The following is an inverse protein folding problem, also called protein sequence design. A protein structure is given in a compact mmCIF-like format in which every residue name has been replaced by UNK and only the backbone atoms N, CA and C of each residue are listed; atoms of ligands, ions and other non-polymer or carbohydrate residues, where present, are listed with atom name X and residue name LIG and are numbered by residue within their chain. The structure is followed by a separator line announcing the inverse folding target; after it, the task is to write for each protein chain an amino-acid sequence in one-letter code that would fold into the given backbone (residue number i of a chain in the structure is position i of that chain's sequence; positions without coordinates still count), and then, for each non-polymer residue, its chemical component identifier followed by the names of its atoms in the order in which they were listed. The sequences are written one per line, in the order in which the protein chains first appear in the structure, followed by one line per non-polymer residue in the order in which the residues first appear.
data_IF_096904757544
#
_entry.id   IF_096904757544
#
_cell.length_a   1.000
_cell.length_b   1.000
_cell.length_c   1.000
_cell.angle_alpha   90.00
_cell.angle_beta   90.00
_cell.angle_gamma   90.00
#
_symmetry.space_group_name_H-M   'P 1'
#
loop_
_entity.id
_entity.type
_entity.pdbx_description
1 polymer ?
#
# COMPACT_ATOMS: atom_id res chain seq x y z
N UNK A 1 -1.64 1.09 20.43
CA UNK A 1 -1.51 1.37 19.56
C UNK A 1 -2.40 0.78 18.15
N UNK A 2 -2.45 -0.91 18.45
CA UNK A 2 -3.63 -1.93 17.76
C UNK A 2 -4.81 -1.20 17.50
N UNK A 3 -4.96 -1.52 18.88
CA UNK A 3 -6.37 -1.27 19.54
C UNK A 3 -7.14 0.13 18.64
N UNK A 4 -6.18 1.58 18.98
CA UNK A 4 -6.60 2.40 18.55
C UNK A 4 -6.70 2.46 17.00
N UNK A 5 -5.84 2.24 16.32
CA UNK A 5 -6.19 1.94 14.75
C UNK A 5 -7.26 1.12 14.25
N UNK A 6 -7.51 0.01 14.70
CA UNK A 6 -9.08 -0.51 14.55
C UNK A 6 -10.17 0.14 15.18
N UNK A 7 -9.88 0.69 16.21
CA UNK A 7 -11.43 1.66 16.54
C UNK A 7 -11.62 2.70 15.34
N UNK A 8 -10.51 3.80 15.23
CA UNK A 8 -10.37 4.88 13.94
C UNK A 8 -10.83 4.46 12.58
N UNK A 9 -10.63 2.61 11.92
CA UNK A 9 -11.14 2.29 11.09
C UNK A 9 -12.62 1.87 11.25
N UNK A 10 -12.77 1.15 12.07
CA UNK A 10 -13.84 0.78 12.30
C UNK A 10 -15.11 2.02 12.40
N UNK A 11 -14.81 3.38 12.83
CA UNK A 11 -15.40 4.47 13.26
C UNK A 11 -15.45 4.74 11.31
N UNK A 12 -14.74 4.93 10.61
CA UNK A 12 -14.40 5.40 9.04
C UNK A 12 -15.71 4.68 8.15
N UNK A 13 -15.39 3.44 7.76
CA UNK A 13 -15.71 1.95 7.08
C UNK A 13 -17.05 2.76 6.18
N UNK A 14 -18.12 3.16 7.02
CA UNK A 14 -18.94 3.70 5.67
C UNK A 14 -18.45 5.11 5.26
N UNK A 15 -17.67 5.56 5.20
CA UNK A 15 -17.19 6.93 4.70
C UNK A 15 -16.33 6.97 4.09
N UNK A 16 -14.85 5.91 4.06
CA UNK A 16 -13.79 6.05 4.04
C UNK A 16 -13.70 6.43 2.26
N UNK A 17 -14.45 6.00 1.39
CA UNK A 17 -14.18 6.16 0.19
C UNK A 17 -14.32 7.05 -0.27
N UNK A 18 -15.51 7.83 0.35
CA UNK A 18 -15.90 9.60 0.03
C UNK A 18 -14.73 10.42 0.67
N UNK A 19 -14.47 9.82 1.60
CA UNK A 19 -13.69 11.06 2.50
C UNK A 19 -11.79 10.84 2.23
N UNK A 20 -11.37 9.71 1.56
CA UNK A 20 -10.22 9.82 1.14
C UNK A 20 -10.01 10.03 -0.06
N UNK A 21 -10.54 9.64 -0.94
CA UNK A 21 -10.49 9.08 -2.64
C UNK A 21 -11.54 10.08 -3.66
N UNK A 22 -12.80 9.87 -2.53
CA UNK A 22 -13.06 11.64 -3.76
C UNK A 22 -12.97 13.04 -3.59
N UNK A 23 -11.75 13.23 -3.31
CA UNK A 23 -10.77 14.48 -3.46
C UNK A 23 -9.69 14.34 -4.28
N UNK A 24 -9.84 15.52 -4.72
CA UNK A 24 -8.80 15.47 -5.85
C UNK A 24 -7.24 15.18 -5.57
N UNK A 25 -6.71 15.35 -4.06
CA UNK A 25 -5.54 14.44 -3.79
C UNK A 25 -5.65 13.11 -3.88
N UNK A 26 -6.69 12.28 -3.14
CA UNK A 26 -6.87 10.86 -3.10
C UNK A 26 -7.04 10.25 -4.33
N UNK A 27 -8.19 10.84 -5.19
CA UNK A 27 -8.27 10.32 -6.64
C UNK A 27 -6.56 10.44 -7.49
N UNK A 28 -5.87 11.34 -7.53
CA UNK A 28 -4.69 11.52 -7.86
C UNK A 28 -3.97 10.22 -7.67
N UNK A 29 -3.62 10.12 -6.11
CA UNK A 29 -2.82 8.58 -5.66
C UNK A 29 -2.82 7.67 -6.08
N UNK A 30 -4.40 7.56 -6.07
CA UNK A 30 -4.99 6.48 -6.55
C UNK A 30 -5.31 5.57 -8.02
N UNK A 31 -4.80 7.00 -8.63
CA UNK A 31 -4.36 6.93 -10.39
C UNK A 31 -3.51 6.51 -10.56
N UNK A 32 -2.18 6.58 -9.63
CA UNK A 32 -0.76 6.22 -9.92
C UNK A 32 -0.66 5.09 -9.20
N UNK A 33 -1.02 4.51 -8.05
CA UNK A 33 -1.49 3.24 -7.25
C UNK A 33 -1.62 2.23 -8.54
N UNK A 34 -3.01 2.43 -9.10
CA UNK A 34 -3.50 1.64 -9.85
C UNK A 34 -2.63 1.51 -11.55
N UNK A 35 -1.77 2.58 -11.96
CA UNK A 35 -1.08 2.34 -12.77
C UNK A 35 0.31 1.25 -12.20
N UNK A 36 0.64 1.49 -10.93
CA UNK A 36 1.85 0.51 -10.85
C UNK A 36 0.94 -1.10 -10.46
N UNK A 37 -0.01 -1.17 -10.24
CA UNK A 37 -0.78 -2.89 -10.05
C UNK A 37 -0.98 -2.82 -11.11
N UNK A 38 -0.94 -2.12 -12.30
CA UNK A 38 -1.72 -2.65 -14.09
C UNK A 38 -0.37 -3.03 -14.30
N UNK A 39 0.80 -2.82 -14.55
CA UNK A 39 2.15 -2.67 -14.41
C UNK A 39 2.82 -4.05 -14.11
N UNK A 40 2.63 -4.36 -13.19
CA UNK A 40 2.81 -5.56 -12.70
C UNK A 40 2.03 -6.83 -12.18
N UNK A 41 0.87 -7.09 -12.43
CA UNK A 41 -0.09 -7.68 -11.82
C UNK A 41 -0.81 -7.59 -13.35
N UNK A 42 -1.66 -9.19 -13.16
CA UNK A 42 -2.86 -9.74 -14.68
C UNK A 42 -3.90 -9.18 -14.13
N UNK A 43 -5.00 -8.44 -14.32
CA UNK A 43 -6.39 -8.61 -13.42
C UNK A 43 -7.06 -9.98 -14.17
N UNK A 44 -6.49 -10.60 -15.28
CA UNK A 44 -7.02 -12.25 -15.21
C UNK A 44 -6.13 -13.71 -14.53
N UNK A 45 -5.20 -13.10 -13.67
CA UNK A 45 -4.79 -14.00 -13.02
C UNK A 45 -4.69 -13.40 -11.35
N UNK A 46 -5.85 -13.32 -10.78
CA UNK A 46 -6.39 -12.94 -9.52
C UNK A 46 -6.42 -13.98 -8.11
N UNK A 47 -6.47 -14.94 -8.50
CA UNK A 47 -6.50 -15.96 -7.89
C UNK A 47 -6.38 -16.61 -6.57
N UNK A 48 -4.99 -16.36 -6.41
CA UNK A 48 -4.20 -16.53 -5.61
C UNK A 48 -3.74 -15.33 -5.39
N UNK A 49 -3.77 -14.03 -5.64
CA UNK A 49 -3.60 -12.92 -4.99
C UNK A 49 -4.39 -12.24 -3.69
N UNK A 50 -3.42 -11.51 -3.07
CA UNK A 50 -4.29 -11.29 -1.64
C UNK A 50 -3.72 -9.83 -1.67
N UNK A 51 -4.91 -8.89 -1.10
CA UNK A 51 -4.86 -7.42 -0.50
C UNK A 51 -4.48 -7.74 0.62
N UNK A 52 -3.39 -7.38 1.71
CA UNK A 52 -3.43 -7.21 3.01
C UNK A 52 -4.16 -5.80 3.67
N UNK A 53 -4.77 -5.46 4.07
CA UNK A 53 -5.41 -4.45 4.80
C UNK A 53 -5.84 -3.92 3.91
N UNK A 54 -6.97 -4.89 3.36
CA UNK A 54 -7.52 -3.95 2.28
C UNK A 54 -8.54 -3.00 2.45
N UNK A 55 -9.07 -2.63 3.82
CA UNK A 55 -9.92 -1.60 4.02
C UNK A 55 -11.11 -2.28 2.95
N UNK A 56 -11.84 -0.93 2.51
CA UNK A 56 -12.78 -1.26 2.01
C UNK A 56 -12.82 -1.80 0.51
N UNK A 57 -11.92 -2.58 0.21
CA UNK A 57 -11.59 -3.25 -1.20
C UNK A 57 -11.56 -2.67 -2.31
N UNK A 58 -10.63 -2.02 -2.23
CA UNK A 58 -9.99 -0.26 -2.81
C UNK A 58 -9.27 -1.16 -4.23
N UNK A 59 -8.73 -2.24 -4.04
CA UNK A 59 -7.42 -2.74 -4.87
C UNK A 59 -8.42 -4.23 -5.13
N UNK A 60 -9.25 -4.88 -4.79
CA UNK A 60 -10.03 -6.47 -4.73
C UNK A 60 -10.19 -6.41 -6.22
N UNK A 61 -10.27 -5.27 -7.47
CA UNK A 61 -10.12 -5.86 -8.84
C UNK A 61 -8.67 -6.57 -9.50
N UNK A 62 -7.53 -6.55 -8.48
CA UNK A 62 -6.54 -7.13 -8.30
C UNK A 62 -5.95 -8.25 -7.71
N UNK A 63 -6.64 -8.51 -6.35
CA UNK A 63 -6.99 -9.66 -5.96
C UNK A 63 -8.07 -10.73 -5.66
N UNK A 64 -8.06 -12.08 -5.36
CA UNK A 64 -9.81 -12.95 -5.37
C UNK A 64 -9.62 -12.82 -3.49
N UNK A 65 -8.45 -12.72 -2.55
CA UNK A 65 -8.66 -12.66 -1.44
C UNK A 65 -7.86 -11.19 -0.73
N UNK A 66 -8.98 -10.85 0.08
CA UNK A 66 -8.95 -9.99 1.02
C UNK A 66 -8.74 -10.06 2.53
N UNK A 67 -8.14 -9.41 3.26
CA UNK A 67 -7.52 -9.49 4.85
C UNK A 67 -7.91 -7.75 5.13
N UNK A 68 -8.42 -7.71 6.45
CA UNK A 68 -8.12 -6.64 7.43
C UNK A 68 -8.51 -6.72 8.44
N UNK A 69 -7.70 -5.99 9.39
CA UNK A 69 -8.21 -6.03 10.85
C UNK A 69 -9.14 -5.58 11.29
N UNK A 70 -9.85 -4.63 10.94
CA UNK A 70 -10.92 -3.81 11.25
C UNK A 70 -12.09 -4.48 10.33
N UNK A 71 -12.74 -5.24 11.78
CA UNK A 71 -14.34 -5.76 11.21
C UNK A 71 -15.42 -5.12 10.35
N UNK A 72 -15.75 -3.58 10.35
CA UNK A 72 -16.25 -2.63 9.78
C UNK A 72 -15.76 -2.51 8.15
N UNK A 73 -14.68 -2.43 8.28
CA UNK A 73 -13.80 -2.48 6.75
C UNK A 73 -14.13 -3.86 5.58
N UNK A 74 -14.22 -5.46 6.45
CA UNK A 74 -14.60 -6.28 6.18
C UNK A 74 -15.77 -5.85 5.82
N UNK A 75 -16.65 -5.76 6.73
CA UNK A 75 -17.96 -5.93 6.59
C UNK A 75 -18.38 -5.20 5.15
N UNK A 76 -17.78 -3.69 5.07
CA UNK A 76 -17.81 -2.65 3.84
C UNK A 76 -17.35 -3.73 2.54
N UNK A 77 -16.09 -4.12 2.55
CA UNK A 77 -15.86 -4.65 1.70
C UNK A 77 -16.23 -6.04 1.04
N UNK A 78 -17.03 -7.17 2.22
CA UNK A 78 -17.29 -8.09 1.60
C UNK A 78 -18.70 -7.55 0.91
N UNK A 79 -19.76 -6.84 1.25
CA UNK A 79 -20.90 -5.93 -0.14
C UNK A 79 -20.55 -5.71 -0.67
N UNK A 80 -19.48 -5.05 -0.85
CA UNK A 80 -19.30 -4.62 -2.16
C UNK A 80 -18.20 -5.12 -3.27
N UNK A 81 -17.83 -6.62 -2.93
CA UNK A 81 -17.12 -7.44 -3.55
C UNK A 81 -17.77 -9.09 -2.83
N UNK A 82 -19.02 -9.37 -3.20
CA UNK A 82 -19.42 -10.81 -2.20
C UNK A 82 -19.15 -11.70 -3.15
N UNK A 83 -18.45 -12.01 -3.99
CA UNK A 83 -17.73 -13.15 -4.36
C UNK A 83 -16.32 -13.26 -4.53
N UNK A 84 -15.68 -12.34 -3.16
CA UNK A 84 -14.51 -12.16 -3.24
C UNK A 84 -14.40 -13.07 -1.90
N UNK A 85 -13.14 -13.61 -0.83
CA UNK A 85 -12.45 -14.37 -0.21
C UNK A 85 -12.19 -13.39 0.94
N UNK A 86 -12.82 -12.59 1.41
CA UNK A 86 -12.52 -11.11 2.43
C UNK A 86 -12.52 -12.05 3.94
N UNK A 87 -11.72 -11.94 5.12
CA UNK A 87 -11.53 -12.12 5.87
C UNK A 87 -10.96 -11.00 7.05
N UNK A 88 -11.76 -11.02 8.15
CA UNK A 88 -10.79 -10.39 9.24
C UNK A 88 -9.54 -11.10 9.33
N UNK A 89 -8.54 -10.12 9.66
CA UNK A 89 -7.16 -11.15 10.10
C UNK A 89 -6.07 -9.76 10.53
N UNK A 90 -5.31 -10.57 11.03
CA UNK A 90 -4.17 -9.24 11.63
C UNK A 90 -3.09 -9.74 10.48
N UNK A 91 -2.32 -9.07 10.20
CA UNK A 91 -1.13 -9.17 8.76
C UNK A 91 0.38 -9.35 9.97
N UNK A 92 0.25 -9.36 11.21
CA UNK A 92 1.34 -9.88 11.96
C UNK A 92 1.57 -11.64 12.04
N UNK A 93 0.23 -11.99 12.05
CA UNK A 93 -0.14 -13.65 12.02
C UNK A 93 -1.81 -13.93 11.62
N UNK A 94 -1.42 -13.73 10.57
CA UNK A 94 -2.88 -15.04 9.58
C UNK A 94 -3.13 -16.25 9.51
N UNK A 95 -4.11 -16.44 9.54
CA UNK A 95 -4.60 -18.17 9.38
C UNK A 95 -4.47 -18.72 7.60
N UNK A 96 -3.44 -17.62 7.03
CA UNK A 96 -3.33 -18.45 6.11
C UNK A 96 -2.48 -19.33 5.94
N UNK A 97 -2.29 -20.61 4.77
CA UNK A 97 -1.31 -21.70 4.58
C UNK A 97 0.02 -20.98 4.34
N UNK A 98 1.02 -21.47 4.57
CA UNK A 98 1.87 -21.29 3.97
C UNK A 98 2.30 -21.46 2.33
N UNK A 99 3.46 -21.14 1.75
CA UNK A 99 3.37 -20.92 0.24
C UNK A 99 2.16 -20.88 -0.49
N UNK A 100 0.99 -20.26 -0.14
CA UNK A 100 -0.49 -20.14 -1.08
C UNK A 100 -0.43 -19.29 -2.11
N UNK A 101 -0.26 -18.00 -1.55
CA UNK A 101 -0.21 -16.68 -2.48
C UNK A 101 0.85 -16.60 -3.76
N UNK A 102 0.72 -16.14 -4.99
CA UNK A 102 1.46 -15.66 -6.08
C UNK A 102 1.59 -14.22 -5.86
N UNK A 103 0.47 -13.29 -5.66
CA UNK A 103 0.98 -11.85 -5.05
C UNK A 103 0.56 -11.37 -3.97
N UNK A 104 0.84 -10.67 -3.14
CA UNK A 104 0.70 -9.68 -2.63
C UNK A 104 0.71 -8.27 -2.43
N UNK A 105 -0.51 -7.50 -2.20
CA UNK A 105 -0.79 -6.25 -2.15
C UNK A 105 -0.40 -5.62 -0.75
N UNK A 106 -0.71 -4.63 -0.85
CA UNK A 106 -0.63 -3.31 0.90
C UNK A 106 -0.40 -2.61 0.06
N UNK A 107 -1.32 -1.62 0.66
CA UNK A 107 -1.44 -0.18 0.08
C UNK A 107 -2.28 0.79 1.64
N UNK A 108 -0.95 1.98 1.90
CA UNK A 108 -1.47 2.84 3.33
C UNK A 108 -1.47 1.72 4.66
N UNK A 109 -0.90 0.67 4.71
CA UNK A 109 -0.53 -0.04 5.88
C UNK A 109 0.04 0.35 6.49
N UNK A 110 1.84 0.19 6.30
CA UNK A 110 2.75 0.14 6.50
C UNK A 110 3.25 1.96 7.18
N UNK A 111 3.06 2.81 6.53
CA UNK A 111 2.52 4.47 7.16
C UNK A 111 2.46 4.38 8.56
N UNK A 112 1.21 3.72 9.30
CA UNK A 112 0.92 3.59 10.61
C UNK A 112 1.71 2.38 11.35
N UNK A 113 2.40 1.82 10.89
CA UNK A 113 3.28 0.84 11.57
C UNK A 113 4.52 1.25 12.15
N UNK A 114 5.39 0.77 13.31
CA UNK A 114 6.86 0.62 13.29
C UNK A 114 7.56 0.23 12.68
N UNK A 115 9.15 -0.21 12.95
CA UNK A 115 10.00 -0.53 12.41
C UNK A 115 9.60 -2.11 12.55
N UNK A 116 9.46 -2.45 13.83
CA UNK A 116 9.10 -3.89 14.41
C UNK A 116 8.20 -5.01 13.98
N UNK A 117 6.79 -3.88 13.85
CA UNK A 117 5.25 -4.57 12.89
C UNK A 117 5.89 -4.70 11.61
N UNK A 118 6.47 -3.77 11.23
CA UNK A 118 6.85 -4.07 8.91
C UNK A 118 7.64 -5.30 9.02
N UNK A 119 8.88 -5.16 9.92
CA UNK A 119 9.55 -6.75 9.76
C UNK A 119 8.44 -8.47 10.30
N UNK A 120 7.28 -7.81 11.15
CA UNK A 120 6.92 -9.32 11.54
C UNK A 120 5.85 -9.24 10.02
N UNK A 121 5.60 -8.79 9.85
CA UNK A 121 4.21 -8.52 8.95
C UNK A 121 5.04 -9.15 7.47
N UNK A 122 5.50 -8.41 6.85
CA UNK A 122 6.99 -8.76 6.13
C UNK A 122 7.34 -10.01 5.81
N UNK A 123 7.77 -10.61 7.19
CA UNK A 123 7.98 -12.08 7.61
C UNK A 123 6.67 -12.90 7.05
N UNK A 124 5.45 -12.90 7.50
CA UNK A 124 4.05 -13.12 7.56
C UNK A 124 4.06 -13.44 6.02
N UNK A 125 3.88 -12.09 5.57
CA UNK A 125 3.92 -12.43 4.14
C UNK A 125 4.31 -13.31 3.00
N UNK A 126 5.88 -13.07 3.63
CA UNK A 126 6.38 -14.84 3.47
C UNK A 126 6.36 -15.97 3.73
N UNK A 127 6.25 -16.62 4.92
CA UNK A 127 5.18 -17.09 4.80
C UNK A 127 4.12 -17.91 4.40
N UNK A 128 3.13 -16.52 3.52
CA UNK A 128 1.85 -17.16 3.05
C UNK A 128 2.58 -17.18 1.30
N UNK A 129 3.47 -16.77 0.97
CA UNK A 129 3.62 -16.69 -0.36
C UNK A 129 4.56 -17.88 -1.22
N UNK A 130 4.21 -18.07 -2.16
CA UNK A 130 4.92 -19.26 -2.99
C UNK A 130 6.86 -18.69 -2.99
N UNK A 131 7.28 -19.31 -3.49
CA UNK A 131 9.10 -18.97 -4.16
C UNK A 131 8.38 -18.33 -5.07
N UNK A 132 9.83 -17.31 -5.42
CA UNK A 132 9.28 -16.08 -6.29
C UNK A 132 7.96 -15.37 -6.43
N UNK A 133 7.21 -15.13 -5.37
CA UNK A 133 6.12 -14.36 -4.85
C UNK A 133 6.25 -12.94 -5.30
N UNK A 134 5.25 -12.26 -6.04
CA UNK A 134 5.59 -10.61 -5.70
C UNK A 134 5.04 -10.08 -4.71
N UNK A 135 5.49 -9.38 -4.01
CA UNK A 135 5.04 -8.31 -2.79
C UNK A 135 4.98 -6.92 -3.25
N UNK A 136 3.75 -6.13 -3.42
CA UNK A 136 4.18 -4.78 -3.89
C UNK A 136 3.10 -3.68 -2.53
N UNK A 137 3.93 -2.97 -2.12
CA UNK A 137 3.40 -2.11 -0.89
C UNK A 137 3.88 -0.40 -1.21
N UNK A 138 2.98 -0.11 -0.72
CA UNK A 138 3.49 2.14 -0.45
C UNK A 138 3.93 2.00 0.88
N UNK A 139 5.03 3.41 1.00
CA UNK A 139 5.25 3.80 2.46
C UNK A 139 5.77 5.07 2.32
N UNK A 140 5.64 6.03 3.14
CA UNK A 140 6.31 7.13 3.18
C UNK A 140 7.21 7.09 2.71
N UNK A 141 8.08 8.16 2.09
CA UNK A 141 9.51 8.33 2.01
C UNK A 141 10.05 9.34 2.85
N UNK A 142 10.88 9.12 3.65
CA UNK A 142 12.02 9.66 4.55
C UNK A 142 12.79 10.22 3.84
N UNK A 143 13.48 10.42 2.68
CA UNK A 143 13.90 11.49 2.18
C UNK A 143 13.35 12.90 1.62
N UNK A 144 12.03 12.85 1.17
CA UNK A 144 11.25 13.70 1.22
C UNK A 144 10.93 14.38 2.18
N UNK A 145 9.98 13.63 3.86
CA UNK A 145 9.68 14.13 5.09
C UNK A 145 11.18 14.91 5.25
N UNK A 146 12.49 14.66 5.47
CA UNK A 146 13.14 15.18 5.93
C UNK A 146 13.58 16.36 5.43
N UNK A 147 13.57 16.41 3.70
CA UNK A 147 13.81 17.65 3.30
C UNK A 147 12.71 18.96 3.57
N UNK A 148 11.60 18.28 4.10
CA UNK A 148 10.85 19.52 4.47
C UNK A 148 10.38 19.30 5.92
N UNK A 149 11.01 18.85 6.75
CA UNK A 149 10.71 18.52 8.24
C UNK A 149 9.49 18.57 8.50
N UNK A 150 8.95 17.04 7.91
CA UNK A 150 7.68 16.90 8.19
C UNK A 150 7.83 16.05 9.43
N UNK A 151 6.74 16.03 10.60
CA UNK A 151 7.22 14.96 11.66
C UNK A 151 5.74 14.81 11.54
N UNK A 152 4.71 13.44 11.70
CA UNK A 152 4.09 13.33 12.19
C UNK A 152 3.12 13.24 13.08
N UNK A 153 2.17 14.04 13.64
CA UNK A 153 1.28 14.43 14.85
C UNK A 153 1.03 13.13 15.66
N UNK A 154 0.52 12.32 15.23
CA UNK A 154 0.59 10.96 16.20
C UNK A 154 1.03 9.86 15.07
N UNK A 155 0.61 8.26 15.61
CA UNK A 155 0.51 7.06 15.18
C UNK A 155 0.20 7.47 13.64
N UNK A 156 -0.81 8.17 13.12
CA UNK A 156 -0.93 7.99 11.74
C UNK A 156 -0.28 8.49 10.75
N UNK A 157 0.46 8.06 10.26
CA UNK A 157 1.56 8.45 8.98
C UNK A 157 2.71 8.52 9.45
N UNK A 158 2.83 7.80 10.66
CA UNK A 158 4.37 8.37 11.73
C UNK A 158 5.39 7.40 11.12
N UNK A 159 5.14 6.45 10.19
CA UNK A 159 6.13 5.50 9.75
C UNK A 159 6.57 6.38 8.65
N UNK A 160 8.11 6.12 8.38
CA UNK A 160 8.95 6.72 6.66
C UNK A 160 9.87 5.30 6.66
N UNK A 161 10.36 5.71 5.39
CA UNK A 161 11.73 4.44 5.39
C UNK A 161 12.31 5.28 3.91
N UNK A 162 13.40 5.40 3.97
CA UNK A 162 14.59 5.20 2.60
C UNK A 162 15.05 3.79 1.98
N UNK A 163 15.18 3.72 0.96
CA UNK A 163 15.48 2.47 -0.05
C UNK A 163 16.51 1.62 0.62
N UNK A 164 17.63 2.81 1.02
CA UNK A 164 19.01 1.62 1.95
C UNK A 164 17.72 1.38 2.98
N UNK A 165 17.30 1.92 3.99
CA UNK A 165 16.75 1.34 5.11
C UNK A 165 15.99 0.00 4.80
N UNK A 166 15.01 0.33 4.51
CA UNK A 166 13.98 -1.37 3.56
C UNK A 166 15.24 -2.35 2.88
N UNK A 167 15.95 -1.93 1.70
CA UNK A 167 16.85 -2.90 1.72
C UNK A 167 17.20 -3.73 2.79
N UNK A 168 17.88 -3.25 3.72
CA UNK A 168 18.28 -3.69 5.07
C UNK A 168 17.07 -4.75 5.94
N UNK A 169 16.34 -4.27 6.09
CA UNK A 169 14.84 -4.80 6.51
C UNK A 169 14.26 -5.56 5.81
N UNK A 170 14.53 -6.05 4.92
CA UNK A 170 13.69 -7.35 3.76
C UNK A 170 14.83 -8.12 3.26
N UNK A 171 16.17 -7.90 3.59
CA UNK A 171 17.22 -8.85 3.01
C UNK A 171 17.55 -10.12 2.91
N UNK A 172 16.57 -10.29 3.77
CA UNK A 172 16.65 -12.21 4.01
C UNK A 172 15.48 -12.74 3.31
N UNK A 173 14.68 -12.26 3.49
CA UNK A 173 12.86 -13.21 2.87
C UNK A 173 13.15 -12.55 1.01
N UNK A 174 13.16 -11.01 1.14
CA UNK A 174 13.15 -10.78 -0.22
C UNK A 174 14.31 -9.69 -1.33
N UNK A 175 13.90 -10.32 -2.50
CA UNK A 175 14.71 -9.08 -3.40
C UNK A 175 14.06 -7.77 -4.07
N UNK A 176 14.40 -6.82 -3.85
CA UNK A 176 13.95 -5.65 -4.37
C UNK A 176 13.88 -5.46 -6.04
N UNK A 177 13.02 -5.87 -6.46
CA UNK A 177 13.04 -5.87 -7.78
C UNK A 177 12.91 -4.50 -8.63
N UNK A 178 12.16 -3.53 -8.31
CA UNK A 178 11.70 -2.23 -8.61
C UNK A 178 11.18 -1.14 -7.39
N UNK A 179 11.42 0.15 -7.90
CA UNK A 179 10.68 1.21 -6.68
C UNK A 179 10.55 2.33 -7.47
N UNK A 180 9.15 2.83 -7.61
CA UNK A 180 9.06 4.01 -7.73
C UNK A 180 7.83 5.32 -6.82
N UNK A 181 8.02 6.67 -7.15
CA UNK A 181 7.87 7.56 -6.02
C UNK A 181 5.94 7.53 -6.77
N UNK A 182 5.19 8.45 -6.24
CA UNK A 182 4.21 8.47 -6.36
C UNK A 182 3.73 10.25 -5.77
N UNK A 183 3.59 11.09 -6.44
CA UNK A 183 3.22 12.49 -5.93
C UNK A 183 4.40 12.87 -5.91
N UNK A 184 5.20 13.11 -6.40
CA UNK A 184 6.73 14.11 -6.69
C UNK A 184 6.43 15.72 -6.51
N UNK A 185 5.45 16.25 -7.34
CA UNK A 185 4.79 17.48 -6.97
C UNK A 185 3.63 17.59 -6.41
N UNK A 186 3.13 18.29 -5.35
CA UNK A 186 1.65 18.78 -4.95
C UNK A 186 0.81 18.59 -6.21
N UNK A 187 0.43 17.98 -6.90
CA UNK A 187 -0.53 18.03 -8.30
C UNK A 187 -2.09 18.45 -7.59
N UNK A 188 -2.24 18.06 -6.42
CA UNK A 188 -3.73 18.07 -5.79
C UNK A 188 -3.92 19.59 -5.74
N UNK A 189 -2.59 20.44 -5.66
CA UNK A 189 -2.86 22.12 -5.29
C UNK A 189 -2.64 22.77 -6.72
N UNK A 190 -2.33 22.26 -7.72
CA UNK A 190 -2.57 22.78 -8.48
C UNK A 190 -4.03 22.85 -9.33
N UNK A 191 -4.29 24.18 -9.85
CA UNK A 191 -5.18 24.09 -10.97
C UNK A 191 -5.61 23.18 -11.82
N UNK A 192 -6.89 22.59 -11.92
CA UNK A 192 -7.33 21.31 -12.83
C UNK A 192 -7.04 21.47 -14.16
N UNK A 193 -7.20 22.86 -14.80
CA UNK A 193 -7.18 22.78 -16.20
C UNK A 193 -5.37 22.70 -16.73
N UNK A 194 -4.41 23.01 -15.59
CA UNK A 194 -2.70 23.06 -15.41
C UNK A 194 -2.33 21.69 -15.50
N UNK A 195 -2.95 20.49 -14.50
CA UNK A 195 -2.96 19.65 -14.16
C UNK A 195 -2.21 18.60 -15.61
N UNK A 196 -2.78 18.30 -16.53
CA UNK A 196 -2.58 17.83 -17.87
C UNK A 196 -0.95 18.12 -18.18
N UNK A 197 -0.44 19.17 -17.96
CA UNK A 197 0.83 19.49 -18.61
C UNK A 197 1.94 19.22 -17.47
N UNK A 198 1.44 18.77 -16.14
CA UNK A 198 2.12 18.77 -15.18
C UNK A 198 1.96 17.47 -15.07
N UNK A 199 1.59 16.42 -14.66
CA UNK A 199 1.30 15.04 -14.56
C UNK A 199 2.30 14.45 -14.98
N UNK A 200 2.65 14.37 -16.72
CA UNK A 200 3.80 13.85 -17.20
C UNK A 200 4.94 14.22 -16.77
N UNK A 201 5.10 14.97 -15.88
CA UNK A 201 6.42 15.59 -15.31
C UNK A 201 6.34 15.00 -14.09
N UNK A 202 5.45 14.81 -13.09
CA UNK A 202 5.67 13.93 -12.14
C UNK A 202 5.76 12.74 -12.15
N UNK A 203 5.34 12.27 -13.37
CA UNK A 203 5.40 10.58 -13.37
C UNK A 203 7.16 10.60 -14.19
N UNK A 204 7.28 11.24 -14.40
CA UNK A 204 8.93 11.59 -15.09
C UNK A 204 9.86 11.46 -13.71
N UNK A 205 9.65 12.19 -12.95
CA UNK A 205 10.57 12.76 -11.28
C UNK A 205 9.63 11.36 -10.76
N UNK A 206 8.92 10.86 -10.94
CA UNK A 206 8.45 9.78 -9.86
C UNK A 206 8.94 8.65 -10.76
N UNK A 207 9.44 8.07 -11.75
CA UNK A 207 10.52 7.33 -11.85
C UNK A 207 12.06 7.95 -12.52
N UNK A 208 12.94 9.13 -11.75
CA UNK A 208 14.18 9.56 -12.61
C UNK A 208 14.78 8.90 -11.08
N UNK A 209 16.18 9.09 -10.60
CA UNK A 209 17.46 9.13 -9.72
C UNK A 209 16.34 9.89 -8.28
N UNK A 210 15.53 11.05 -8.93
CA UNK A 210 15.13 12.10 -7.80
C UNK A 210 13.96 11.20 -6.89
N UNK A 211 13.27 9.34 -7.38
CA UNK A 211 12.09 9.13 -7.26
C UNK A 211 11.96 9.43 -5.51
N UNK A 212 13.08 8.98 -5.32
CA UNK A 212 13.01 8.94 -3.03
C UNK A 212 12.44 10.64 -2.85
N UNK A 213 12.33 11.75 -3.51
CA UNK A 213 11.81 12.72 -3.08
C UNK A 213 10.25 12.90 -3.05
N UNK A 214 9.54 11.76 -3.71
CA UNK A 214 8.06 11.70 -4.15
C UNK A 214 7.63 11.44 -2.90
N UNK A 215 6.40 11.58 -2.79
CA UNK A 215 5.30 11.75 -1.43
C UNK A 215 5.55 10.46 -0.76
N UNK A 216 5.51 9.41 -1.47
CA UNK A 216 5.18 7.60 -1.25
C UNK A 216 6.13 7.03 -1.91
N UNK A 217 6.54 6.26 -1.44
CA UNK A 217 7.30 5.18 -2.28
C UNK A 217 6.49 3.85 -2.68
N UNK A 218 6.21 3.33 -3.81
CA UNK A 218 6.00 1.66 -4.26
C UNK A 218 7.30 0.89 -4.26
N UNK A 219 7.44 0.11 -3.03
CA UNK A 219 8.08 -1.30 -3.71
C UNK A 219 7.39 -2.39 -4.55
N UNK A 220 8.29 -3.00 -5.43
CA UNK A 220 8.22 -4.27 -5.77
C UNK A 220 8.87 -5.25 -5.56
N UNK A 221 8.91 -6.30 -4.28
CA UNK A 221 9.79 -6.66 -3.88
C UNK A 221 9.17 -8.85 -4.77
N UNK A 222 10.78 -9.45 -4.57
CA UNK A 222 10.48 -10.20 -5.39
C UNK A 222 10.68 -11.77 -4.23
N UNK A 223 9.81 -12.76 -3.82
CA UNK A 223 10.33 -13.63 -2.42
C UNK A 223 11.62 -14.40 -3.42
N UNK A 224 12.47 -14.75 -2.33
CA UNK A 224 13.88 -15.69 -2.66
C UNK A 224 13.51 -17.06 -2.85
#
# INVERSE_FOLDING_TARGET
MKTEIIKYYDALADTYDTDRFSNSYGDYIHQQELRVLHKYLSKDAIAKNLDVACGTGRFLDFADYGMDISSEMVRVSQKKFPDKKISRGDAEGSSFEDNYFENVISFHLFMHLDLKAFKNIQKEISRISIPSAQFIFDIPSERRRRLFGYKAPSWHGGNQISYRKLKKAVKDEWEIVNYQGIAFFPIHRIPKRIRKYVVPLDTYMCNSIFKEFSSHLIFILKKK
#
